data_IF_945244140779
#
_entry.id   IF_945244140779
#
_cell.length_a   1.000
_cell.length_b   1.000
_cell.length_c   1.000
_cell.angle_alpha   90.00
_cell.angle_beta   90.00
_cell.angle_gamma   90.00
#
_symmetry.space_group_name_H-M   'P 1'
#
loop_
_entity.id
_entity.type
_entity.pdbx_description
1 polymer ?
#
# COMPACT_ATOMS: atom_id res chain seq x y z
N UNK A 1 -20.31 -0.02 -15.99
CA UNK A 1 -19.87 -0.77 -15.13
C UNK A 1 -18.76 0.58 -14.29
N UNK A 2 -19.14 0.49 -13.46
CA UNK A 2 -17.89 1.65 -12.80
C UNK A 2 -16.91 1.08 -12.08
N UNK A 3 -15.72 1.85 -12.06
CA UNK A 3 -14.55 1.40 -11.94
C UNK A 3 -14.51 0.21 -10.73
N UNK A 4 -14.85 0.97 -9.55
CA UNK A 4 -14.55 -0.43 -8.95
C UNK A 4 -15.01 -1.65 -8.83
N UNK A 5 -16.26 -1.94 -9.47
CA UNK A 5 -16.21 -3.15 -10.09
C UNK A 5 -15.95 -3.27 -10.94
N UNK A 6 -15.35 -3.44 -11.71
CA UNK A 6 -14.31 -3.57 -13.26
C UNK A 6 -13.17 -4.27 -12.26
N UNK A 7 -11.93 -3.30 -11.33
CA UNK A 7 -11.46 -3.47 -10.64
C UNK A 7 -11.35 -4.34 -9.95
N UNK A 8 -12.29 -4.91 -8.87
CA UNK A 8 -13.21 -5.86 -8.30
C UNK A 8 -13.03 -7.31 -8.59
N UNK A 9 -13.83 -7.26 -9.50
CA UNK A 9 -13.87 -8.42 -10.51
C UNK A 9 -12.36 -8.83 -11.14
N UNK A 10 -11.66 -7.91 -11.50
CA UNK A 10 -10.24 -8.28 -12.26
C UNK A 10 -9.63 -8.82 -10.78
N UNK A 11 -9.45 -8.24 -9.64
CA UNK A 11 -8.55 -8.57 -8.61
C UNK A 11 -9.39 -10.07 -7.96
N UNK A 12 -10.19 -10.34 -7.93
CA UNK A 12 -11.44 -11.74 -7.37
C UNK A 12 -10.72 -12.86 -8.76
N UNK A 13 -10.80 -12.59 -9.84
CA UNK A 13 -10.44 -13.29 -10.87
C UNK A 13 -9.03 -13.80 -10.42
N UNK A 14 -7.83 -13.07 -10.61
CA UNK A 14 -6.75 -12.64 -10.40
C UNK A 14 -6.04 -13.82 -9.22
N UNK A 15 -6.80 -13.60 -7.93
CA UNK A 15 -6.26 -14.00 -7.12
C UNK A 15 -7.19 -15.64 -7.27
N UNK A 16 -8.57 -16.03 -7.27
CA UNK A 16 -8.55 -17.48 -7.72
C UNK A 16 -8.23 -18.12 -8.76
N UNK A 17 -7.58 -17.41 -9.87
CA UNK A 17 -7.24 -18.70 -10.92
C UNK A 17 -5.85 -18.51 -10.96
N UNK A 18 -5.03 -17.58 -10.22
CA UNK A 18 -3.70 -17.66 -10.05
C UNK A 18 -2.21 -17.98 -8.66
N UNK A 19 -3.78 -18.85 -8.13
CA UNK A 19 -3.08 -19.43 -6.32
C UNK A 19 -2.00 -20.27 -6.96
N UNK A 20 -1.49 -20.71 -7.66
CA UNK A 20 -0.21 -21.51 -8.09
C UNK A 20 1.33 -20.21 -8.46
N UNK A 21 0.85 -19.10 -8.36
CA UNK A 21 1.69 -18.21 -8.70
C UNK A 21 2.29 -16.81 -7.64
N UNK A 22 3.57 -16.99 -6.81
CA UNK A 22 3.84 -15.89 -6.09
C UNK A 22 3.33 -14.76 -6.21
N UNK A 23 3.16 -14.14 -5.39
CA UNK A 23 2.61 -12.61 -5.09
C UNK A 23 3.49 -11.60 -6.16
N UNK A 24 4.29 -11.60 -6.22
CA UNK A 24 5.41 -10.73 -7.77
C UNK A 24 4.35 -11.19 -8.80
N UNK A 25 4.32 -12.36 -9.44
CA UNK A 25 3.97 -12.56 -10.82
C UNK A 25 2.17 -12.22 -10.55
N UNK A 26 1.77 -12.35 -9.63
CA UNK A 26 -0.29 -11.62 -9.32
C UNK A 26 -0.05 -10.19 -9.66
N UNK A 27 1.09 -9.77 -8.64
CA UNK A 27 1.02 -8.05 -8.93
C UNK A 27 1.89 -7.83 -10.69
N UNK A 28 2.43 -8.53 -10.81
CA UNK A 28 2.70 -8.00 -12.50
C UNK A 28 1.49 -8.41 -13.26
N UNK A 29 0.74 -9.17 -13.26
CA UNK A 29 -0.34 -9.72 -13.78
C UNK A 29 -1.42 -8.76 -14.23
N UNK A 30 -2.05 -8.49 -12.31
CA UNK A 30 -2.94 -7.36 -11.89
C UNK A 30 -1.86 -5.81 -12.53
N UNK A 31 -0.66 -5.61 -12.67
CA UNK A 31 -0.35 -4.55 -13.58
C UNK A 31 -0.88 -4.26 -14.77
N UNK A 32 -0.64 -5.26 -15.27
CA UNK A 32 -0.58 -5.30 -16.97
C UNK A 32 -2.00 -5.14 -17.19
N UNK A 33 -3.07 -5.64 -16.72
CA UNK A 33 -4.29 -6.21 -17.05
C UNK A 33 -5.50 -4.39 -16.80
N UNK A 34 -4.64 -3.66 -15.51
CA UNK A 34 -5.28 -2.93 -15.33
C UNK A 34 -4.87 -1.23 -16.15
N UNK A 35 -3.40 -1.68 -16.47
CA UNK A 35 -3.02 -0.92 -17.35
C UNK A 35 -3.82 -0.85 -19.16
N UNK A 36 -3.86 -1.77 -19.10
CA UNK A 36 -5.11 -2.22 -20.40
C UNK A 36 -6.38 -1.53 -20.48
N UNK A 37 -6.90 -1.66 -18.90
CA UNK A 37 -8.42 -1.22 -19.07
C UNK A 37 -8.36 0.40 -18.40
N UNK A 38 -7.36 0.99 -17.79
CA UNK A 38 -7.68 2.20 -17.28
C UNK A 38 -5.84 3.38 -17.55
N UNK A 39 -6.28 4.32 -17.83
CA UNK A 39 -5.53 5.43 -17.53
C UNK A 39 -5.55 5.71 -16.00
N UNK A 40 -3.97 6.47 -16.04
CA UNK A 40 -4.37 7.20 -14.61
C UNK A 40 -3.19 6.80 -13.56
N UNK A 41 -3.07 7.06 -12.21
CA UNK A 41 -2.25 6.91 -11.26
C UNK A 41 -2.50 6.00 -10.49
N UNK A 42 -1.69 4.60 -10.46
CA UNK A 42 -2.16 3.77 -9.45
C UNK A 42 -1.00 3.16 -8.78
N UNK A 43 -1.99 2.72 -6.90
CA UNK A 43 -0.68 1.52 -6.63
C UNK A 43 -1.57 0.21 -6.79
N UNK A 44 -0.71 -1.03 -6.32
CA UNK A 44 -0.79 -2.72 -6.55
C UNK A 44 0.03 -3.08 -5.75
N UNK A 45 -0.71 -3.64 -4.50
CA UNK A 45 0.06 -4.23 -3.08
C UNK A 45 -0.51 -5.49 -3.51
N UNK A 46 -0.11 -6.70 -3.13
CA UNK A 46 -0.39 -8.08 -3.32
C UNK A 46 1.06 -8.46 -2.03
N UNK A 47 0.28 -9.17 -1.51
CA UNK A 47 0.92 -9.92 -0.06
C UNK A 47 0.42 -11.19 0.50
N UNK A 48 1.28 -11.85 1.10
CA UNK A 48 0.65 -12.85 1.45
C UNK A 48 -0.95 -12.89 2.36
N UNK A 49 -1.84 -13.96 2.60
CA UNK A 49 -2.82 -14.27 3.30
C UNK A 49 -2.28 -13.86 4.87
N UNK A 50 -3.05 -12.97 5.26
CA UNK A 50 -3.15 -12.47 6.99
C UNK A 50 -4.26 -11.90 6.87
N UNK A 51 -4.27 -11.52 8.58
CA UNK A 51 -5.51 -10.88 8.68
C UNK A 51 -5.19 -10.00 10.34
N UNK A 52 -5.62 -8.72 10.70
CA UNK A 52 -5.67 -8.35 11.75
C UNK A 52 -4.68 -6.91 11.79
N UNK A 53 -4.89 -6.21 12.25
CA UNK A 53 -4.67 -4.76 12.16
C UNK A 53 -2.89 -4.76 12.88
N UNK A 54 -2.36 -5.95 13.42
CA UNK A 54 -0.95 -6.23 13.68
C UNK A 54 0.03 -6.47 12.82
N UNK A 55 -0.49 -6.97 11.66
CA UNK A 55 0.17 -7.32 10.02
C UNK A 55 -0.42 -6.53 8.94
N UNK A 56 -1.42 -6.10 8.96
CA UNK A 56 -1.61 -4.40 8.34
C UNK A 56 -2.44 -3.83 8.23
N UNK A 57 -2.47 -2.48 8.22
CA UNK A 57 -3.29 -1.35 8.24
C UNK A 57 -3.50 -0.49 7.35
N UNK A 58 -4.49 0.57 7.16
CA UNK A 58 -4.54 1.12 6.17
C UNK A 58 -5.53 2.45 6.52
N UNK A 59 -5.29 3.28 6.22
CA UNK A 59 -6.68 4.54 6.31
C UNK A 59 -6.39 5.45 5.22
N UNK A 60 -7.30 5.34 3.62
CA UNK A 60 -7.59 6.10 2.79
C UNK A 60 -8.83 6.17 2.44
N UNK A 61 -9.31 7.30 1.22
CA UNK A 61 -10.12 7.56 0.65
C UNK A 61 -11.16 6.33 0.15
N UNK A 62 -12.45 6.23 0.34
CA UNK A 62 -13.32 5.10 0.21
C UNK A 62 -13.46 4.84 -1.64
N UNK A 63 -13.35 5.73 -2.01
CA UNK A 63 -13.82 5.74 -3.43
C UNK A 63 -12.65 5.81 -4.50
N UNK A 64 -11.22 5.93 -3.90
CA UNK A 64 -10.31 5.65 -4.79
C UNK A 64 -9.34 4.06 -4.40
N UNK A 65 -9.49 3.30 -3.22
CA UNK A 65 -9.35 1.95 -3.02
C UNK A 65 -9.91 1.02 -3.01
N UNK A 66 -9.83 -0.37 -3.28
CA UNK A 66 -10.50 -1.26 -3.58
C UNK A 66 -9.41 -2.33 -2.55
N UNK A 67 -10.03 -3.18 -1.91
CA UNK A 67 -9.64 -3.73 -0.70
C UNK A 67 -9.92 -5.29 -0.88
N UNK A 68 -9.16 -6.28 -1.36
CA UNK A 68 -9.62 -7.75 -1.57
C UNK A 68 -8.95 -8.79 -0.63
N UNK A 69 -9.21 -9.02 0.93
CA UNK A 69 -8.15 -9.75 1.91
C UNK A 69 -9.10 -11.31 1.63
N UNK A 70 -7.96 -11.82 2.05
CA UNK A 70 -8.11 -13.29 2.30
C UNK A 70 -8.70 -14.26 1.07
N UNK A 71 -8.71 -13.64 -0.11
CA UNK A 71 -9.12 -14.34 -0.98
C UNK A 71 -7.90 -15.28 -2.08
N UNK A 72 -8.06 -16.48 -2.31
CA UNK A 72 -7.16 -16.83 -3.43
C UNK A 72 -5.44 -17.25 -2.58
N UNK A 73 -5.23 -17.29 -1.07
CA UNK A 73 -4.20 -17.25 -0.72
C UNK A 73 -3.41 -15.96 -0.15
N UNK A 74 -4.20 -15.16 -0.78
CA UNK A 74 -3.03 -13.71 -0.99
C UNK A 74 -3.98 -12.03 -0.62
N UNK A 75 -3.29 -11.29 -0.07
CA UNK A 75 -4.22 -10.04 0.25
C UNK A 75 -4.06 -9.20 -0.80
N UNK A 76 -4.77 -8.24 -1.25
CA UNK A 76 -4.68 -7.03 -2.81
C UNK A 76 -5.38 -5.96 -2.10
N UNK A 77 -4.30 -5.13 -2.51
CA UNK A 77 -5.03 -3.65 -2.21
C UNK A 77 -4.87 -2.67 -3.46
N UNK A 78 -5.55 -2.29 -4.13
CA UNK A 78 -5.58 -1.44 -5.47
C UNK A 78 -5.97 0.14 -4.57
N UNK A 79 -5.12 1.20 -4.69
CA UNK A 79 -5.46 2.65 -4.61
C UNK A 79 -4.96 3.19 -5.75
N UNK A 80 -6.15 4.65 -6.37
CA UNK A 80 -5.54 5.31 -7.75
C UNK A 80 -6.02 6.80 -6.94
N UNK A 81 -4.82 7.26 -7.17
CA UNK A 81 -4.77 8.75 -6.95
C UNK A 81 -5.35 9.86 -8.27
N UNK A 82 -6.23 10.50 -7.94
CA UNK A 82 -6.75 11.38 -8.88
C UNK A 82 -6.30 12.68 -8.84
N UNK A 83 -5.28 13.35 -8.32
CA UNK A 83 -4.59 14.70 -8.50
C UNK A 83 -3.24 14.53 -8.06
N UNK A 84 -2.81 12.68 -8.44
CA UNK A 84 -1.16 12.88 -8.47
C UNK A 84 -0.21 13.86 -9.78
N UNK A 85 1.00 14.57 -8.88
CA UNK A 85 1.71 15.12 -10.33
C UNK A 85 3.02 14.69 -9.78
N UNK A 86 4.15 14.74 -10.92
CA UNK A 86 5.25 14.69 -10.18
C UNK A 86 6.31 15.56 -9.29
N UNK A 87 5.68 16.64 -9.80
CA UNK A 87 5.91 17.86 -8.89
C UNK A 87 5.63 17.68 -7.07
N UNK A 88 4.54 17.06 -6.42
CA UNK A 88 4.49 16.63 -5.08
C UNK A 88 5.46 15.25 -4.61
N UNK A 89 6.40 14.33 -5.90
CA UNK A 89 7.08 13.65 -5.45
C UNK A 89 8.11 14.09 -4.29
N UNK A 90 8.94 14.81 -3.95
CA UNK A 90 9.73 15.37 -3.26
C UNK A 90 9.51 15.54 -1.97
N UNK A 91 7.96 16.51 -1.53
CA UNK A 91 7.37 16.24 -0.53
C UNK A 91 7.25 15.01 0.38
N UNK A 92 6.14 14.00 -0.57
CA UNK A 92 5.68 12.98 0.13
C UNK A 92 7.16 12.12 0.62
N UNK A 93 8.03 11.65 -0.50
CA UNK A 93 9.31 10.88 -0.17
C UNK A 93 9.85 11.34 1.12
N UNK A 94 9.94 12.64 1.64
CA UNK A 94 10.63 13.21 2.23
C UNK A 94 9.69 13.09 3.50
N UNK A 95 8.29 12.70 3.76
CA UNK A 95 7.58 12.62 4.59
C UNK A 95 7.89 11.33 5.28
N UNK A 96 7.56 10.09 4.32
CA UNK A 96 7.79 8.67 4.50
C UNK A 96 9.03 8.44 5.03
N UNK A 97 10.26 9.15 3.84
CA UNK A 97 11.42 8.55 4.79
C UNK A 97 11.67 9.14 6.21
N UNK A 98 10.53 9.97 6.52
CA UNK A 98 10.55 10.73 7.93
C UNK A 98 10.69 9.87 8.89
N UNK A 99 9.65 8.83 8.33
CA UNK A 99 9.04 7.32 9.20
C UNK A 99 9.86 6.40 9.63
N UNK A 100 11.20 6.08 8.81
CA UNK A 100 11.80 5.06 8.79
C UNK A 100 12.43 4.86 9.81
N UNK A 101 12.89 5.59 10.89
CA UNK A 101 13.32 5.62 12.16
C UNK A 101 12.77 6.46 13.43
N UNK A 102 11.97 5.50 13.99
CA UNK A 102 11.99 6.02 15.67
C UNK A 102 10.48 6.59 15.94
N UNK A 103 9.67 6.54 14.62
CA UNK A 103 8.30 6.62 14.48
C UNK A 103 7.12 5.47 14.63
N UNK A 104 7.72 4.46 14.21
CA UNK A 104 6.68 3.43 14.34
C UNK A 104 6.53 2.61 15.60
N UNK A 105 5.18 3.28 16.80
CA UNK A 105 5.77 2.27 18.04
C UNK A 105 5.77 0.55 17.50
N UNK A 106 6.03 -0.38 19.01
CA UNK A 106 5.51 -1.58 19.47
C UNK A 106 4.33 -1.64 19.32
N UNK A 107 3.78 -2.12 18.45
CA UNK A 107 1.89 -2.18 19.04
C UNK A 107 1.53 -3.47 18.61
N UNK A 108 0.49 -3.67 19.88
CA UNK A 108 -0.08 -5.01 18.97
C UNK A 108 -1.09 -4.57 18.21
N UNK A 109 -1.51 -3.70 17.68
CA UNK A 109 -2.77 -3.32 17.02
C UNK A 109 -2.18 -2.02 16.24
N UNK A 110 -2.36 -1.58 15.03
CA UNK A 110 -2.22 -0.71 14.65
C UNK A 110 -3.42 -0.03 13.66
N UNK A 111 -4.57 -0.66 14.55
CA UNK A 111 -5.78 0.05 13.59
C UNK A 111 -6.01 1.71 14.38
N UNK A 112 -5.90 2.23 12.83
CA UNK A 112 -6.38 3.90 13.08
C UNK A 112 -4.52 4.45 12.74
N UNK A 113 -3.31 3.90 12.74
CA UNK A 113 -2.55 4.67 12.69
C UNK A 113 -1.93 4.97 11.75
N UNK A 114 -2.25 4.18 10.71
CA UNK A 114 -1.98 5.38 9.04
C UNK A 114 -2.88 6.56 9.37
N UNK A 115 -4.22 6.71 10.08
CA UNK A 115 -4.78 7.79 10.09
C UNK A 115 -3.69 9.00 10.66
N UNK A 116 -3.29 8.12 11.94
CA UNK A 116 -2.81 9.13 12.92
C UNK A 116 -1.08 9.72 12.09
N UNK A 117 -0.24 8.56 11.35
CA UNK A 117 0.34 9.26 10.03
C UNK A 117 0.00 10.35 9.33
N UNK A 118 -1.27 10.17 9.12
CA UNK A 118 -1.89 11.28 7.29
C UNK A 118 -1.89 12.35 8.54
N UNK A 119 -2.36 12.45 9.68
CA UNK A 119 -2.74 13.87 10.79
C UNK A 119 -1.08 14.35 11.19
N UNK A 120 -0.32 13.82 11.27
CA UNK A 120 1.29 14.16 11.72
C UNK A 120 2.79 14.33 11.21
N UNK A 121 2.54 13.57 9.90
CA UNK A 121 3.28 13.49 9.00
C UNK A 121 3.29 13.01 7.54
N UNK A 122 2.24 12.74 7.37
CA UNK A 122 2.39 12.08 5.78
C UNK A 122 1.08 13.25 5.66
N UNK A 123 1.05 14.20 5.10
CA UNK A 123 0.17 15.16 5.09
C UNK A 123 -0.17 15.29 3.37
N UNK A 124 -1.51 15.90 3.19
CA UNK A 124 -1.73 15.55 1.63
C UNK A 124 -1.90 14.76 0.61
N UNK A 125 -2.37 13.33 1.44
CA UNK A 125 -2.42 12.06 1.08
C UNK A 125 -4.18 11.43 0.74
N UNK A 126 -4.24 10.83 0.16
CA UNK A 126 -5.58 9.74 -0.29
C UNK A 126 -5.10 8.43 0.33
N UNK A 127 -4.15 8.14 0.78
CA UNK A 127 -3.92 6.59 1.09
C UNK A 127 -2.63 6.76 2.24
N UNK A 128 -3.04 6.53 3.27
CA UNK A 128 -1.60 5.61 3.72
C UNK A 128 -1.46 4.09 4.37
N UNK A 129 -0.72 3.09 4.10
CA UNK A 129 -0.88 1.92 3.81
C UNK A 129 0.59 1.21 4.94
N UNK A 130 0.06 0.18 5.99
CA UNK A 130 1.21 -0.39 6.61
C UNK A 130 1.10 -1.67 6.11
N UNK A 131 2.05 -2.12 5.81
CA UNK A 131 2.18 -4.39 5.61
C UNK A 131 3.27 -4.48 6.38
N UNK A 132 3.41 -5.24 7.28
CA UNK A 132 4.42 -5.99 7.87
C UNK A 132 4.88 -6.73 6.76
N UNK A 133 6.28 -6.37 6.75
CA UNK A 133 7.15 -6.49 5.65
C UNK A 133 7.40 -8.22 5.15
N UNK A 134 7.50 -9.11 6.81
CA UNK A 134 7.46 -10.39 6.30
C UNK A 134 6.38 -11.17 5.79
N UNK A 135 5.35 -10.72 5.48
CA UNK A 135 4.02 -10.97 3.98
C UNK A 135 4.43 -11.13 2.65
N UNK A 136 6.10 -10.61 2.43
CA UNK A 136 6.21 -11.29 1.12
C UNK A 136 5.60 -10.20 -0.13
N UNK A 137 5.47 -9.04 0.55
CA UNK A 137 4.90 -7.50 -0.06
C UNK A 137 5.84 -6.95 -1.58
N UNK A 138 4.76 -7.32 -2.36
CA UNK A 138 4.99 -7.00 -3.58
C UNK A 138 4.17 -5.55 -4.19
N UNK A 139 5.11 -4.31 -3.83
CA UNK A 139 4.31 -3.36 -4.61
C UNK A 139 4.66 -3.04 -6.26
N UNK A 140 3.80 -2.69 -6.91
CA UNK A 140 3.59 -2.61 -7.87
C UNK A 140 2.61 -0.97 -8.47
N UNK A 141 3.06 -0.10 -9.74
CA UNK A 141 2.80 0.72 -9.81
C UNK A 141 2.89 1.53 -11.16
N UNK A 142 1.80 2.34 -11.46
CA UNK A 142 1.89 2.88 -12.81
C UNK A 142 1.37 4.19 -12.52
N UNK A 143 1.51 5.16 -13.45
CA UNK A 143 1.44 6.86 -13.35
C UNK A 143 1.74 7.59 -15.14
N UNK A 144 0.63 8.44 -14.98
CA UNK A 144 0.75 8.91 -16.21
C UNK A 144 2.11 9.73 -16.70
N UNK A 145 2.92 9.77 -15.46
CA UNK A 145 4.13 10.65 -15.64
C UNK A 145 5.29 9.80 -15.62
N UNK A 146 5.30 8.13 -15.95
CA UNK A 146 5.98 7.42 -15.55
C UNK A 146 7.12 7.38 -14.58
N UNK A 147 6.30 7.83 -13.33
CA UNK A 147 7.22 7.80 -12.08
C UNK A 147 7.44 6.66 -11.35
N UNK A 148 8.52 5.94 -11.56
CA UNK A 148 9.28 5.12 -10.88
C UNK A 148 8.44 4.09 -9.62
N UNK A 149 8.31 5.05 -8.59
CA UNK A 149 7.41 4.95 -7.14
C UNK A 149 6.39 4.77 -7.03
N UNK A 150 5.65 5.38 -8.57
CA UNK A 150 3.87 5.16 -8.18
C UNK A 150 3.23 6.65 -8.38
N UNK A 151 2.11 7.10 -7.69
CA UNK A 151 1.73 8.34 -7.50
C UNK A 151 1.98 8.69 -5.72
N UNK A 152 3.00 8.39 -5.32
CA UNK A 152 3.67 8.78 -4.12
C UNK A 152 4.76 8.22 -3.65
N UNK A 153 5.03 7.87 -2.71
CA UNK A 153 6.17 6.76 -1.93
C UNK A 153 6.12 5.77 -1.33
N UNK A 154 6.77 5.23 -1.10
CA UNK A 154 6.91 3.63 -0.61
C UNK A 154 8.41 3.55 -0.03
N UNK A 155 8.64 3.09 1.63
CA UNK A 155 9.51 2.44 2.52
C UNK A 155 9.36 1.89 3.18
N UNK A 156 10.44 1.02 3.75
CA UNK A 156 10.48 -0.26 4.89
C UNK A 156 10.90 0.72 5.95
N UNK A 157 10.06 0.78 7.02
CA UNK A 157 10.21 1.32 8.62
C UNK A 157 10.38 0.08 9.30
N UNK A 158 10.71 0.82 10.36
CA UNK A 158 11.18 0.27 11.76
C UNK A 158 10.74 0.22 12.86
N UNK A 159 10.36 -0.71 13.62
CA UNK A 159 9.30 -0.57 14.70
C UNK A 159 10.30 -0.98 15.67
N UNK A 160 9.71 0.43 16.64
CA UNK A 160 10.65 0.48 18.34
C UNK A 160 10.02 0.01 19.41
N UNK A 161 10.37 -0.51 20.36
CA UNK A 161 10.35 -0.53 21.84
C UNK A 161 9.90 0.42 22.07
N UNK A 162 8.51 0.99 22.88
CA UNK A 162 8.12 2.07 22.96
C UNK A 162 8.61 3.41 24.48
N UNK A 163 9.36 1.92 25.40
CA UNK A 163 9.63 2.34 26.50
C UNK A 163 11.45 2.70 26.67
N UNK A 164 12.00 1.94 25.79
CA UNK A 164 13.53 1.83 25.27
C UNK A 164 14.01 2.46 24.22
N UNK A 165 13.13 2.61 23.25
CA UNK A 165 13.00 3.24 22.15
C UNK A 165 14.42 2.22 21.27
N UNK A 166 14.35 0.84 21.25
CA UNK A 166 15.36 -0.25 20.91
C UNK A 166 14.36 -0.30 19.64
N UNK A 167 15.58 -1.11 18.70
CA UNK A 167 14.60 -1.73 17.13
C UNK A 167 14.42 -2.76 17.89
N UNK A 168 13.02 -3.09 17.27
CA UNK A 168 12.51 -4.65 17.57
C UNK A 168 12.50 -5.81 16.54
N UNK A 169 13.34 -5.34 15.75
CA UNK A 169 13.85 -6.26 14.04
C UNK A 169 12.21 -6.53 13.37
N UNK A 170 10.68 -6.37 14.25
CA UNK A 170 9.70 -5.65 13.37
C UNK A 170 9.68 -4.82 11.99
N UNK A 171 9.63 -5.01 10.50
CA UNK A 171 9.52 -3.94 9.93
C UNK A 171 7.86 -3.64 9.12
N UNK A 172 7.51 -2.89 8.92
CA UNK A 172 6.69 -2.52 7.63
C UNK A 172 7.12 -2.03 6.89
N UNK A 173 6.52 -2.55 5.57
CA UNK A 173 6.48 -1.68 4.20
C UNK A 173 5.25 -0.50 4.35
N UNK A 174 5.75 0.56 4.50
CA UNK A 174 4.74 2.28 4.85
C UNK A 174 4.50 2.54 3.12
N UNK A 175 3.65 2.73 2.61
CA UNK A 175 2.98 3.60 1.41
C UNK A 175 2.31 4.88 1.85
N UNK A 176 2.63 5.56 1.01
CA UNK A 176 1.59 6.95 0.88
C UNK A 176 1.28 7.19 -0.60
N UNK A 177 0.49 7.71 -0.64
CA UNK A 177 -0.28 7.49 -1.95
C UNK A 177 -0.55 9.22 -1.71
N UNK A 178 -1.01 9.88 -2.80
CA UNK A 178 -1.30 11.36 -3.15
C UNK A 178 -2.62 11.07 -3.43
N UNK A 179 -3.26 11.97 -3.00
CA UNK A 179 -4.90 12.33 -2.79
C UNK A 179 -5.37 11.92 -4.41
#
# INVERSE_FOLDING_TARGET
>A
MSWKGQVESLVHRIQDNYTHVGNSAKADILERELKKMFSGDFYILVYNDCGGYDKHSFNAVTDQTIYSFRRGKCNVVIYRSLEWKKDNQPQIEKQVESCVTGVVPNFSDYKGFPGTLMGTRIYNTGFVGMIAKRHDVEVRSFTSDDTKWGPGWWNTVNVYDKDTMKNTGRQFILIAGWD
#
